data_IF_429870599152
#
_entry.id   IF_429870599152
#
_cell.length_a   1.000
_cell.length_b   1.000
_cell.length_c   1.000
_cell.angle_alpha   90.00
_cell.angle_beta   90.00
_cell.angle_gamma   90.00
#
_symmetry.space_group_name_H-M   'P 1'
#
loop_
_entity.id
_entity.type
_entity.pdbx_description
1 polymer ?
#
# COMPACT_ATOMS: atom_id res chain seq x y z
N UNK A 1 -5.71 1.15 -16.95
CA UNK A 1 -4.83 0.47 -17.15
C UNK A 1 -4.74 -0.89 -16.33
N UNK A 2 -4.08 -2.09 -16.96
CA UNK A 2 -3.87 -3.30 -16.30
C UNK A 2 -2.80 -2.78 -14.97
N UNK A 3 -3.08 -3.49 -14.18
CA UNK A 3 -2.65 -3.86 -12.97
C UNK A 3 -0.95 -3.99 -13.13
N UNK A 4 -0.67 -4.92 -14.18
CA UNK A 4 0.53 -5.62 -14.10
C UNK A 4 1.73 -4.65 -14.27
N UNK A 5 1.16 -3.48 -15.06
CA UNK A 5 2.13 -2.39 -15.72
C UNK A 5 2.78 -1.36 -14.77
N UNK A 6 1.99 -1.56 -12.75
CA UNK A 6 2.17 -0.71 -12.28
C UNK A 6 3.44 -1.91 -11.67
N UNK A 7 4.42 -0.76 -11.41
CA UNK A 7 5.94 -2.10 -11.16
C UNK A 7 6.01 -2.29 -9.54
N UNK A 8 5.84 -3.48 -9.28
CA UNK A 8 5.71 -3.82 -7.66
C UNK A 8 4.56 -4.44 -7.49
N UNK A 9 3.28 -4.29 -8.46
CA UNK A 9 1.68 -4.46 -8.00
C UNK A 9 2.10 -6.30 -7.75
N UNK A 10 2.56 -7.01 -8.71
CA UNK A 10 2.74 -8.26 -8.62
C UNK A 10 3.26 -8.93 -7.71
N UNK A 11 4.34 -8.18 -7.46
CA UNK A 11 5.11 -8.79 -6.35
C UNK A 11 4.40 -8.55 -4.73
N UNK A 12 3.82 -7.42 -4.44
CA UNK A 12 3.07 -6.78 -3.61
C UNK A 12 1.81 -7.96 -3.12
N UNK A 13 1.27 -8.10 -4.44
CA UNK A 13 -0.02 -9.16 -4.65
C UNK A 13 -0.04 -10.91 -4.44
N UNK A 14 1.72 -11.31 -4.25
CA UNK A 14 1.92 -12.13 -4.19
C UNK A 14 2.24 -12.55 -2.58
N UNK A 15 2.85 -11.61 -2.01
CA UNK A 15 2.97 -11.56 -0.69
C UNK A 15 2.09 -11.15 0.33
N UNK A 16 0.92 -10.10 -0.17
CA UNK A 16 -0.42 -10.15 0.70
C UNK A 16 -1.32 -11.38 0.63
N UNK A 17 -0.91 -12.20 -0.71
CA UNK A 17 -1.65 -13.37 -1.13
C UNK A 17 -1.21 -14.60 0.07
N UNK A 18 0.07 -14.61 0.38
CA UNK A 18 0.66 -15.48 0.92
C UNK A 18 0.32 -15.09 2.57
N UNK A 19 0.82 -13.83 3.15
CA UNK A 19 0.05 -13.24 4.14
C UNK A 19 -1.13 -13.56 4.39
N UNK A 20 -2.37 -13.37 3.58
CA UNK A 20 -3.81 -13.75 4.03
C UNK A 20 -3.57 -15.84 3.99
N UNK A 21 -3.16 -16.27 3.33
CA UNK A 21 -3.17 -17.76 3.35
C UNK A 21 -2.39 -18.27 4.76
N UNK A 22 -1.35 -17.41 4.89
CA UNK A 22 -0.87 -17.89 6.38
C UNK A 22 -1.48 -17.16 7.45
N UNK A 23 -2.32 -16.58 7.18
CA UNK A 23 -3.09 -15.86 8.85
C UNK A 23 -2.28 -14.94 9.21
N UNK A 24 -1.28 -14.08 8.48
CA UNK A 24 -0.32 -13.25 9.16
C UNK A 24 -1.15 -11.95 9.25
N UNK A 25 -0.80 -11.01 10.60
CA UNK A 25 -1.06 -10.00 10.77
C UNK A 25 -0.73 -9.35 9.44
N UNK A 26 -1.37 -8.57 9.13
CA UNK A 26 -1.43 -7.10 7.97
C UNK A 26 -1.33 -5.69 8.82
N UNK A 27 -0.86 -4.84 8.98
CA UNK A 27 -0.84 -3.30 9.81
C UNK A 27 -0.39 -2.54 8.49
N UNK A 28 -1.71 -1.61 8.53
CA UNK A 28 -1.59 -0.77 7.44
C UNK A 28 -1.30 0.78 8.11
N UNK A 29 0.01 1.15 7.83
CA UNK A 29 0.67 2.90 7.97
C UNK A 29 -0.18 3.43 7.37
N UNK A 30 -1.03 4.48 7.38
CA UNK A 30 -1.51 5.42 6.86
C UNK A 30 -0.91 6.80 6.79
N UNK A 31 -0.84 7.54 5.90
CA UNK A 31 -1.31 8.80 5.64
C UNK A 31 -2.24 9.43 6.77
N UNK A 32 -2.23 10.98 7.42
CA UNK A 32 -3.41 11.34 8.10
C UNK A 32 -4.20 12.32 7.48
N UNK A 33 -4.09 12.64 5.70
CA UNK A 33 -4.74 13.52 5.77
C UNK A 33 -5.73 12.49 4.50
N UNK A 34 -6.74 12.84 3.41
CA UNK A 34 -8.34 12.67 3.11
C UNK A 34 -7.62 11.31 2.28
N UNK A 35 -6.43 11.38 1.35
CA UNK A 35 -6.02 10.25 0.79
C UNK A 35 -5.39 9.00 1.56
N UNK A 36 -4.57 9.79 2.43
CA UNK A 36 -4.13 8.53 3.44
C UNK A 36 -5.16 7.73 4.09
N UNK A 37 -6.62 8.71 4.60
CA UNK A 37 -7.26 7.81 4.87
C UNK A 37 -8.09 7.23 4.15
N UNK A 38 -8.54 7.52 3.30
CA UNK A 38 -9.70 6.72 2.41
C UNK A 38 -8.90 5.82 1.92
N UNK A 39 -7.79 5.92 1.20
CA UNK A 39 -6.26 4.71 0.89
C UNK A 39 -6.38 3.00 2.13
N UNK A 40 -6.41 4.08 3.51
CA UNK A 40 -6.76 2.87 4.79
C UNK A 40 -7.49 2.21 4.93
N UNK A 41 -8.98 2.57 4.28
CA UNK A 41 -9.93 2.08 4.38
C UNK A 41 -10.46 1.63 3.43
N UNK A 42 -9.72 1.64 2.05
CA UNK A 42 -9.88 0.83 0.92
C UNK A 42 -9.00 -0.30 1.33
N UNK A 43 -7.67 0.09 1.65
CA UNK A 43 -6.99 -1.47 2.33
C UNK A 43 -7.50 -1.87 2.86
N UNK A 44 -8.34 -1.95 4.01
CA UNK A 44 -8.87 -2.64 5.13
C UNK A 44 -9.70 -3.44 4.61
N UNK A 45 -10.66 -2.22 3.77
CA UNK A 45 -11.85 -3.16 2.76
C UNK A 45 -11.82 -4.12 2.21
N UNK A 46 -10.53 -3.55 1.34
CA UNK A 46 -10.49 -4.73 -0.21
C UNK A 46 -9.45 -5.81 0.50
N UNK A 47 -8.73 -5.79 1.57
CA UNK A 47 -7.99 -7.07 1.87
C UNK A 47 -9.36 -7.97 2.74
N UNK A 48 -9.98 -7.74 3.28
CA UNK A 48 -11.18 -8.39 3.73
C UNK A 48 -11.78 -8.94 2.53
N UNK A 49 -12.45 -8.19 1.84
CA UNK A 49 -13.22 -8.66 0.87
C UNK A 49 -12.58 -9.83 0.31
N UNK A 50 -11.29 -9.79 -0.09
CA UNK A 50 -10.56 -10.91 -0.69
C UNK A 50 -9.57 -12.11 0.05
N UNK A 51 -10.38 -11.90 1.81
CA UNK A 51 -10.17 -13.22 2.50
C UNK A 51 -9.18 -12.85 3.66
N UNK A 52 -9.00 -11.65 4.06
CA UNK A 52 -8.24 -11.65 5.23
C UNK A 52 -9.19 -11.44 6.48
N UNK A 53 -9.28 -12.20 7.26
CA UNK A 53 -9.98 -12.19 8.35
C UNK A 53 -9.74 -10.96 9.59
N UNK A 54 -10.65 -10.43 9.71
CA UNK A 54 -10.68 -9.57 10.54
C UNK A 54 -9.43 -9.11 12.00
N UNK A 55 -9.57 -10.42 12.24
CA UNK A 55 -8.50 -9.79 13.27
C UNK A 55 -6.19 -10.32 12.57
N UNK A 56 -6.39 -10.62 11.23
CA UNK A 56 -5.34 -10.15 10.56
C UNK A 56 -5.47 -9.34 10.38
N UNK A 57 -6.17 -7.74 10.43
CA UNK A 57 -6.03 -6.62 10.08
C UNK A 57 -5.85 -5.36 11.22
N UNK A 58 -4.98 -4.91 11.05
CA UNK A 58 -4.84 -3.40 12.01
C UNK A 58 -4.49 -2.55 11.00
N UNK A 59 -4.38 -1.12 11.87
CA UNK A 59 -3.84 -0.03 11.10
C UNK A 59 -3.48 1.10 12.48
N UNK A 60 -2.49 1.93 12.09
CA UNK A 60 -2.15 2.85 12.40
C UNK A 60 -2.19 4.63 11.45
N UNK A 61 -2.41 5.29 12.81
CA UNK A 61 -2.49 6.74 11.61
C UNK A 61 -1.79 7.20 12.31
N UNK A 62 -0.59 7.85 11.80
CA UNK A 62 0.29 8.92 13.06
C UNK A 62 -0.42 10.04 13.48
N UNK A 63 -0.30 10.43 14.58
CA UNK A 63 -0.36 12.00 14.90
C UNK A 63 1.11 12.92 14.38
N UNK A 64 0.48 14.00 13.54
CA UNK A 64 1.02 14.63 12.81
C UNK A 64 1.98 15.29 13.77
N UNK A 65 1.64 15.63 14.75
CA UNK A 65 2.31 16.97 15.68
C UNK A 65 3.16 16.18 16.59
N UNK A 66 3.28 14.25 16.97
CA UNK A 66 4.03 13.73 17.81
C UNK A 66 4.87 12.96 16.78
N UNK A 67 4.35 12.43 15.68
CA UNK A 67 5.67 11.63 15.27
C UNK A 67 5.66 12.06 13.53
N UNK A 68 5.56 13.81 13.15
CA UNK A 68 6.17 13.80 11.87
C UNK A 68 5.27 13.34 10.52
N UNK A 69 5.80 13.30 9.37
CA UNK A 69 5.67 12.23 8.12
C UNK A 69 5.94 11.17 7.82
N UNK A 70 5.59 10.49 7.71
CA UNK A 70 5.86 8.64 6.64
C UNK A 70 5.96 7.97 8.05
N UNK A 71 6.83 6.88 7.46
CA UNK A 71 6.87 5.58 8.32
C UNK A 71 8.68 6.12 8.88
N UNK A 72 8.14 6.80 9.76
CA UNK A 72 9.50 7.02 11.34
C UNK A 72 9.46 5.46 12.07
N UNK A 73 10.70 5.53 12.72
CA UNK A 73 10.97 4.28 13.62
C UNK A 73 9.92 4.61 14.58
N UNK A 74 9.60 5.57 14.96
CA UNK A 74 8.31 5.43 16.09
C UNK A 74 7.04 5.51 15.65
N UNK A 75 7.01 5.38 14.69
CA UNK A 75 5.38 4.89 14.34
C UNK A 75 5.78 3.43 14.04
N UNK A 76 7.22 2.55 13.41
CA UNK A 76 6.96 1.08 13.53
C UNK A 76 6.61 0.88 14.81
N UNK A 77 7.60 1.59 16.12
CA UNK A 77 7.43 0.88 17.57
C UNK A 77 5.63 0.85 17.60
N UNK A 78 4.80 1.95 17.16
CA UNK A 78 3.50 1.86 17.40
C UNK A 78 2.73 0.54 16.94
N UNK A 79 3.21 0.56 15.46
CA UNK A 79 2.94 -0.47 14.67
C UNK A 79 3.18 -1.89 15.04
N UNK A 80 4.54 -2.06 15.77
CA UNK A 80 4.43 -2.82 16.59
C UNK A 80 3.77 -3.74 17.81
N UNK A 81 3.27 -2.76 18.25
CA UNK A 81 2.29 -3.16 19.42
C UNK A 81 1.14 -3.86 18.96
N UNK A 82 0.67 -3.77 17.93
CA UNK A 82 -0.09 -4.40 17.30
C UNK A 82 0.48 -6.11 16.77
N UNK A 83 1.78 -6.53 16.92
CA UNK A 83 1.88 -7.34 16.85
C UNK A 83 2.00 -7.98 15.21
N UNK A 84 1.95 -7.00 14.11
CA UNK A 84 2.16 -7.41 12.41
C UNK A 84 3.30 -8.45 12.29
N UNK A 85 3.06 -9.05 11.21
CA UNK A 85 4.29 -10.03 10.37
C UNK A 85 3.97 -8.92 9.02
N UNK A 86 3.54 -8.24 8.72
CA UNK A 86 3.65 -7.27 7.26
C UNK A 86 3.02 -6.41 7.77
N UNK A 87 4.07 -5.04 7.43
CA UNK A 87 3.43 -3.76 7.28
C UNK A 87 3.48 -3.31 5.91
N UNK A 88 2.19 -2.31 5.76
CA UNK A 88 1.98 -1.88 4.32
C UNK A 88 1.40 -0.15 4.51
N UNK A 89 2.58 0.59 4.15
CA UNK A 89 1.97 1.66 4.10
C UNK A 89 1.17 2.29 3.07
N UNK A 90 0.24 3.50 3.12
CA UNK A 90 -0.70 3.70 2.07
C UNK A 90 -0.28 5.25 2.48
N UNK A 91 0.07 5.63 1.02
CA UNK A 91 -0.21 7.05 1.14
C UNK A 91 1.47 7.80 1.56
N UNK A 92 2.59 7.00 1.97
CA UNK A 92 3.44 7.43 2.54
C UNK A 92 4.72 6.20 2.02
N UNK A 93 5.60 6.41 2.51
CA UNK A 93 6.95 5.50 2.68
C UNK A 93 7.75 5.20 1.61
N UNK A 94 7.89 5.86 0.39
CA UNK A 94 8.80 5.99 -0.35
C UNK A 94 10.44 7.05 0.00
N UNK A 95 9.99 7.44 1.06
CA UNK A 95 11.14 8.06 0.94
C UNK A 95 11.22 8.03 2.73
N UNK A 96 11.35 6.88 3.18
CA UNK A 96 11.37 6.69 4.62
C UNK A 96 11.90 5.46 5.05
N UNK A 97 13.61 5.92 4.71
CA UNK A 97 14.54 5.07 4.43
C UNK A 97 14.92 4.23 6.02
N UNK A 98 14.56 5.33 6.84
CA UNK A 98 14.89 4.81 8.48
C UNK A 98 14.01 4.30 9.18
N UNK A 99 12.81 4.17 8.49
CA UNK A 99 11.25 3.67 9.41
C UNK A 99 11.59 2.16 8.62
N UNK A 100 11.55 1.78 7.13
CA UNK A 100 12.10 0.89 6.94
C UNK A 100 12.73 -0.17 7.24
N UNK A 101 13.95 0.52 7.53
CA UNK A 101 15.36 -0.24 8.14
C UNK A 101 15.03 -0.63 9.39
N UNK A 102 14.42 0.24 9.99
CA UNK A 102 14.18 -0.28 11.80
C UNK A 102 12.65 -1.51 11.39
N UNK A 103 12.29 -1.13 10.82
CA UNK A 103 11.24 -2.25 10.75
C UNK A 103 11.41 -3.28 10.14
N UNK A 104 12.33 -3.49 9.45
CA UNK A 104 13.25 -4.84 8.46
C UNK A 104 14.07 -5.54 9.79
N UNK A 105 14.95 -4.45 10.31
CA UNK A 105 15.58 -4.85 11.81
C UNK A 105 14.63 -5.78 12.45
N UNK A 106 13.48 -5.62 12.52
CA UNK A 106 12.40 -6.04 13.50
C UNK A 106 11.62 -7.51 12.98
N UNK A 107 12.25 -7.55 11.94
CA UNK A 107 11.92 -8.91 10.73
C UNK A 107 10.39 -8.47 10.44
N UNK A 108 9.99 -7.27 10.35
CA UNK A 108 8.59 -7.43 9.88
C UNK A 108 8.86 -7.18 8.61
N UNK A 109 8.10 -8.02 7.11
CA UNK A 109 7.75 -7.42 5.82
C UNK A 109 7.35 -6.39 5.42
N UNK A 110 7.52 -5.49 4.22
CA UNK A 110 7.35 -4.13 4.23
C UNK A 110 6.97 -3.94 2.82
N UNK A 111 5.91 -3.38 2.65
CA UNK A 111 5.20 -3.08 1.24
C UNK A 111 4.96 -1.74 1.64
N UNK A 112 5.42 -1.09 0.25
CA UNK A 112 5.12 0.49 0.24
C UNK A 112 4.12 0.67 -0.48
N UNK A 113 2.91 1.42 -0.71
CA UNK A 113 2.40 1.44 -1.49
C UNK A 113 2.29 3.06 -1.74
N UNK A 114 2.61 4.08 -2.32
CA UNK A 114 3.07 5.37 -2.26
C UNK A 114 3.02 6.06 -3.87
N UNK A 115 2.77 7.38 -3.62
CA UNK A 115 2.66 8.08 -5.15
C UNK A 115 3.74 9.35 -5.17
N UNK A 116 4.69 9.52 -4.19
CA UNK A 116 5.65 10.77 -3.87
C UNK A 116 6.80 10.32 -4.37
N UNK A 117 7.40 11.49 -4.41
CA UNK A 117 8.93 11.46 -5.54
C UNK A 117 9.46 10.55 -3.81
N UNK A 118 10.50 9.55 -4.51
CA UNK A 118 11.28 9.07 -3.50
C UNK A 118 12.82 10.18 -2.90
N UNK A 119 13.48 9.60 -2.12
CA UNK A 119 14.20 10.62 -1.17
C UNK A 119 15.56 10.61 -2.33
N UNK A 120 16.26 12.30 -2.45
CA UNK A 120 17.72 12.46 -2.93
C UNK A 120 19.06 12.58 -2.00
N UNK A 121 19.50 11.51 -1.84
CA UNK A 121 20.64 11.74 -1.21
C UNK A 121 22.25 12.40 -2.16
N UNK A 122 23.20 12.01 -1.57
CA UNK A 122 24.52 12.82 -2.00
C UNK A 122 25.00 11.61 -3.66
N UNK A 123 24.29 10.81 -3.74
CA UNK A 123 24.55 9.63 -4.42
C UNK A 123 23.56 9.84 -5.66
N UNK A 124 22.50 10.31 -5.81
CA UNK A 124 20.83 10.35 -6.20
C UNK A 124 19.72 10.05 -5.87
N UNK A 125 18.85 9.41 -6.63
CA UNK A 125 17.31 8.72 -6.06
C UNK A 125 17.55 7.45 -5.02
N UNK A 126 17.02 7.58 -3.54
CA UNK A 126 17.74 6.68 -2.37
C UNK A 126 16.19 5.58 -2.62
N UNK A 127 15.84 4.45 -2.60
CA UNK A 127 14.99 3.74 -2.60
C UNK A 127 14.71 3.15 -1.02
N UNK A 128 13.84 3.08 -0.37
CA UNK A 128 13.78 2.21 1.02
C UNK A 128 14.24 0.34 0.92
N UNK A 129 14.77 -0.07 1.25
CA UNK A 129 14.87 -1.45 1.67
C UNK A 129 14.06 -1.98 2.13
N UNK A 130 12.46 -1.62 1.05
CA UNK A 130 11.67 -2.65 1.79
C UNK A 130 11.14 -4.08 0.98
N UNK A 131 10.67 -4.67 1.71
CA UNK A 131 10.53 -6.02 0.40
C UNK A 131 10.13 -6.11 -1.01
N UNK A 132 8.40 -4.63 -0.81
CA UNK A 132 8.18 -4.72 -2.46
C UNK A 132 8.03 -2.74 -2.27
N UNK A 133 8.07 -2.56 -3.03
CA UNK A 133 8.04 -0.78 -3.29
C UNK A 133 6.95 -0.55 -4.69
N UNK A 134 5.84 -0.11 -4.46
CA UNK A 134 4.17 0.01 -5.92
C UNK A 134 4.15 1.17 -5.60
N UNK A 135 4.98 1.70 -6.78
CA UNK A 135 4.65 3.46 -6.76
C UNK A 135 5.35 3.79 -8.05
N UNK A 136 4.16 5.04 -8.78
CA UNK A 136 4.34 4.62 -10.43
C UNK A 136 5.68 6.22 -10.65
N UNK A 137 5.87 6.89 -9.49
CA UNK A 137 6.85 7.85 -9.47
C UNK A 137 8.81 7.07 -9.38
N UNK A 138 8.33 5.73 -9.09
CA UNK A 138 9.39 5.07 -8.33
C UNK A 138 10.97 4.91 -9.96
N UNK A 139 11.91 4.96 -9.67
CA UNK A 139 12.63 4.80 -11.23
C UNK A 139 12.70 3.19 -11.53
N UNK A 140 12.47 3.43 -12.73
CA UNK A 140 12.07 2.50 -13.89
C UNK A 140 10.44 2.11 -13.72
N UNK A 141 9.93 2.73 -13.11
CA UNK A 141 8.22 2.27 -13.57
C UNK A 141 7.39 2.80 -14.66
N UNK A 142 7.35 1.87 -16.01
CA UNK A 142 6.86 2.01 -17.06
C UNK A 142 5.24 2.28 -17.01
N UNK A 143 4.89 2.67 -15.92
CA UNK A 143 3.53 3.36 -15.65
C UNK A 143 3.05 4.32 -16.39
N UNK A 144 1.74 4.33 -17.30
CA UNK A 144 1.59 5.75 -18.04
C UNK A 144 1.41 6.58 -16.82
N UNK A 145 0.38 6.17 -16.25
CA UNK A 145 -0.03 7.14 -15.02
C UNK A 145 0.84 7.61 -14.08
N UNK A 146 1.28 8.30 -14.25
CA UNK A 146 1.77 9.08 -12.90
C UNK A 146 1.32 10.06 -11.90
N UNK A 147 0.36 10.65 -12.33
CA UNK A 147 -0.73 10.63 -11.20
C UNK A 147 -1.57 10.54 -10.55
N UNK A 148 -1.48 9.16 -10.54
CA UNK A 148 -2.19 8.20 -9.34
C UNK A 148 -2.15 9.18 -8.17
N UNK A 149 -3.33 9.32 -7.04
CA UNK A 149 -3.05 9.47 -5.75
C UNK A 149 -2.99 7.70 -5.30
N UNK A 150 -2.05 8.10 -3.79
CA UNK A 150 -2.06 6.95 -2.80
C UNK A 150 -3.11 5.88 -2.82
N UNK A 151 -4.47 6.01 -2.81
CA UNK A 151 -5.75 5.49 -2.70
C UNK A 151 -5.74 4.79 -4.22
N UNK A 152 -5.42 5.49 -4.68
CA UNK A 152 -5.27 5.02 -5.86
C UNK A 152 -4.03 3.87 -6.48
N UNK A 153 -3.01 4.04 -6.02
CA UNK A 153 -1.95 3.14 -6.20
C UNK A 153 -2.37 1.31 -5.00
N UNK A 154 -3.08 2.18 -3.55
CA UNK A 154 -3.71 0.41 -3.43
C UNK A 154 -4.78 0.49 -3.83
N UNK A 155 -5.22 0.51 -4.76
CA UNK A 155 -6.73 0.27 -5.18
C UNK A 155 -6.08 -0.44 -6.57
N UNK A 156 -4.80 -0.07 -7.18
CA UNK A 156 -3.91 -0.95 -8.42
C UNK A 156 -3.44 -2.30 -7.72
N UNK A 157 -2.61 -1.93 -5.94
CA UNK A 157 -2.58 -3.55 -5.60
C UNK A 157 -3.65 -4.22 -5.43
N UNK A 158 -5.13 -3.70 -4.81
CA UNK A 158 -6.14 -4.89 -4.43
C UNK A 158 -6.57 -5.34 -5.85
N UNK A 159 -6.58 -4.89 -7.09
CA UNK A 159 -6.66 -5.78 -8.62
C UNK A 159 -5.48 -6.45 -8.29
N UNK A 160 -4.52 -6.15 -8.47
CA UNK A 160 -3.54 -7.10 -8.87
C UNK A 160 -3.24 -8.47 -7.88
N UNK A 161 -3.53 -8.28 -6.60
CA UNK A 161 -3.64 -9.29 -5.03
C UNK A 161 -5.58 -10.27 -5.71
N UNK A 162 -6.45 -9.75 -6.12
CA UNK A 162 -7.31 -10.46 -6.57
C UNK A 162 -6.87 -11.38 -7.99
N UNK A 163 -6.55 -10.53 -8.75
CA UNK A 163 -6.17 -11.34 -9.85
C UNK A 163 -5.13 -13.01 -9.73
N UNK A 164 -4.38 -11.91 -8.74
CA UNK A 164 -2.89 -13.78 -8.03
C UNK A 164 -3.92 -14.13 -7.08
N UNK A 165 -5.17 -14.30 -6.59
CA UNK A 165 -5.83 -14.81 -5.62
C UNK A 165 -6.60 -15.56 -6.50
N UNK A 166 -7.12 -15.54 -7.80
CA UNK A 166 -7.82 -15.98 -8.74
C UNK A 166 -6.98 -16.91 -9.49
N UNK A 167 -5.48 -16.64 -9.65
CA UNK A 167 -4.69 -17.63 -10.02
C UNK A 167 -4.77 -18.79 -9.05
N UNK A 168 -4.35 -18.74 -7.58
CA UNK A 168 -4.65 -19.56 -7.01
C UNK A 168 -5.50 -20.18 -6.44
N UNK A 169 -6.78 -20.01 -7.54
CA UNK A 169 -8.01 -20.99 -7.60
C UNK A 169 -9.00 -20.72 -5.96
N UNK A 170 -8.40 -19.85 -5.42
CA UNK A 170 -9.30 -18.90 -4.21
C UNK A 170 -10.54 -18.24 -4.87
N UNK A 171 -11.39 -18.13 -6.02
CA UNK A 171 -12.18 -17.75 -6.29
C UNK A 171 -12.01 -17.40 -8.12
N UNK A 172 -13.17 -17.66 -9.05
CA UNK A 172 -13.20 -17.74 -9.93
C UNK A 172 -13.63 -16.41 -10.83
N UNK A 173 -14.09 -16.07 -11.91
CA UNK A 173 -14.48 -14.89 -12.32
C UNK A 173 -15.57 -14.45 -12.40
N UNK A 174 -16.55 -15.08 -11.81
CA UNK A 174 -18.02 -14.98 -11.51
C UNK A 174 -18.48 -15.11 -10.07
N UNK A 175 -17.42 -15.51 -9.23
CA UNK A 175 -17.21 -15.35 -7.82
C UNK A 175 -16.10 -14.75 -6.73
N UNK A 176 -15.58 -13.92 -7.77
CA UNK A 176 -14.21 -12.90 -7.88
C UNK A 176 -15.06 -11.61 -6.44
N UNK A 177 -14.51 -11.52 -5.83
CA UNK A 177 -14.91 -9.81 -5.16
C UNK A 177 -15.12 -8.62 -5.90
N UNK A 178 -16.34 -8.07 -5.83
CA UNK A 178 -16.05 -6.79 -6.60
C UNK A 178 -15.36 -5.67 -5.76
N UNK A 179 -14.49 -5.36 -6.78
CA UNK A 179 -13.99 -4.17 -5.78
C UNK A 179 -14.09 -2.68 -6.24
N UNK A 180 -14.86 -2.62 -7.44
CA UNK A 180 -15.62 -1.58 -7.67
C UNK A 180 -16.81 -1.08 -6.73
N UNK A 181 -17.10 -1.73 -6.13
CA UNK A 181 -17.81 -1.15 -5.08
C UNK A 181 -17.13 -0.50 -3.58
N UNK A 182 -15.61 0.04 -4.03
CA UNK A 182 -14.26 1.01 -3.23
C UNK A 182 -14.15 2.39 -3.99
N UNK A 183 -14.71 2.25 -5.33
CA UNK A 183 -14.37 3.55 -6.19
C UNK A 183 -15.25 4.72 -5.59
N UNK A 184 -15.90 4.58 -4.54
CA UNK A 184 -16.58 5.92 -4.32
C UNK A 184 -15.45 6.76 -3.27
N UNK A 185 -14.68 5.81 -2.36
CA UNK A 185 -13.29 6.09 -1.70
C UNK A 185 -12.05 6.31 -2.22
N UNK A 186 -11.83 6.04 -3.91
CA UNK A 186 -10.34 6.03 -4.31
C UNK A 186 -11.18 7.49 -5.31
N UNK A 187 -12.33 7.66 -5.97
CA UNK A 187 -12.62 8.92 -6.34
C UNK A 187 -12.18 10.33 -5.02
N UNK A 188 -12.65 9.77 -3.99
CA UNK A 188 -12.74 10.84 -2.67
C UNK A 188 -11.42 10.89 -2.17
N UNK A 189 -10.69 10.35 -2.34
CA UNK A 189 -9.35 10.53 -2.31
C UNK A 189 -8.43 11.36 -3.30
N UNK A 190 -8.81 10.69 -4.15
CA UNK A 190 -7.75 11.34 -6.16
C UNK A 190 -8.17 12.47 -5.86
N UNK A 191 -9.56 12.86 -5.74
CA UNK A 191 -10.26 14.55 -5.90
C UNK A 191 -9.89 15.72 -4.56
N UNK A 192 -9.32 14.88 -3.16
CA UNK A 192 -9.17 15.60 -2.17
C UNK A 192 -7.45 15.79 -1.85
N UNK A 193 -6.57 14.91 -2.68
CA UNK A 193 -5.04 15.07 -2.86
C UNK A 193 -4.76 16.19 -4.05
N UNK A 194 -6.22 16.31 -4.78
CA UNK A 194 -5.36 17.62 -6.13
C UNK A 194 -4.93 17.11 -7.47
N UNK A 195 -4.47 15.53 -7.42
CA UNK A 195 -3.54 15.18 -8.39
C UNK A 195 -4.22 15.54 -9.58
N UNK A 196 -3.32 15.50 -11.06
CA UNK A 196 -3.94 16.03 -12.16
C UNK A 196 -4.61 14.90 -12.67
N UNK A 197 -5.70 15.10 -13.46
CA UNK A 197 -6.47 13.93 -13.78
C UNK A 197 -6.11 13.73 -14.88
N UNK A 198 -6.41 12.50 -15.45
CA UNK A 198 -5.54 11.56 -16.16
C UNK A 198 -6.96 11.02 -17.46
N UNK A 199 -6.75 9.92 -17.88
CA UNK A 199 -7.20 8.94 -18.57
C UNK A 199 -7.44 8.06 -17.67
N UNK A 200 -7.16 8.00 -16.87
CA UNK A 200 -7.08 6.46 -15.70
C UNK A 200 -7.46 7.08 -14.04
N UNK A 201 -7.23 8.22 -13.91
CA UNK A 201 -8.03 8.54 -12.37
C UNK A 201 -8.91 9.19 -12.38
#
# INVERSE_FOLDING_TARGET
LPPDQLTGSADAAALLADAIERRQRICIVADYDCDGATACAVALRGLAMLGAHAEQLCYVVPDRQVHGYGLTPAIVDLALAQRPQVLVTVDNGIASLAGVAHARARGLKVVITDHHLPAVGDQGIELPDADVIVDPSQPGCAFPSKALAGVGVMFYVLLALRAELRSRARFDAATQPRLDALLDLVALGTVADVVRLDDNN
#
